data_IF_688951404279
#
_entry.id   IF_688951404279
#
_cell.length_a   1.000
_cell.length_b   1.000
_cell.length_c   1.000
_cell.angle_alpha   90.00
_cell.angle_beta   90.00
_cell.angle_gamma   90.00
#
_symmetry.space_group_name_H-M   'P 1'
#
loop_
_entity.id
_entity.type
_entity.pdbx_description
1 polymer ?
#
# COMPACT_ATOMS: atom_id res chain seq x y z
N UNK A 1 12.46 -25.01 64.18
CA UNK A 1 11.29 -26.10 64.20
C UNK A 1 10.61 -25.70 63.42
N UNK A 2 10.37 -26.95 62.42
CA UNK A 2 10.07 -27.52 61.43
C UNK A 2 8.12 -27.34 61.84
N UNK A 3 7.45 -27.05 60.50
CA UNK A 3 6.22 -27.14 60.53
C UNK A 3 5.43 -28.61 61.28
N UNK A 4 6.15 -29.61 61.18
CA UNK A 4 5.57 -31.08 62.01
C UNK A 4 6.09 -30.78 62.91
N UNK A 5 6.83 -30.10 63.77
CA UNK A 5 6.78 -30.14 65.29
C UNK A 5 5.86 -28.98 65.86
N UNK A 6 5.50 -27.93 64.93
CA UNK A 6 4.53 -27.29 65.50
C UNK A 6 2.97 -27.68 65.86
N UNK A 7 2.79 -28.43 64.67
CA UNK A 7 1.32 -28.89 64.10
C UNK A 7 1.49 -30.29 65.14
N UNK A 8 2.57 -31.04 65.73
CA UNK A 8 2.41 -32.04 66.94
C UNK A 8 2.26 -31.29 68.08
N UNK A 9 3.40 -30.26 68.38
CA UNK A 9 2.94 -29.19 69.60
C UNK A 9 1.33 -29.04 69.73
N UNK A 10 0.94 -28.80 68.73
CA UNK A 10 -0.71 -27.91 68.73
C UNK A 10 -1.97 -29.18 69.41
N UNK A 11 -1.45 -30.23 68.03
CA UNK A 11 -2.57 -31.15 68.40
C UNK A 11 -2.14 -32.19 70.20
N UNK A 12 -0.74 -32.08 71.04
CA UNK A 12 -0.38 -32.63 71.92
C UNK A 12 -1.12 -31.64 73.21
N UNK A 13 -1.30 -30.21 72.77
CA UNK A 13 -2.43 -29.46 73.44
C UNK A 13 -3.67 -29.54 73.31
N UNK A 14 -4.36 -30.23 72.17
CA UNK A 14 -5.91 -30.61 72.45
C UNK A 14 -6.67 -31.92 72.36
N UNK A 15 -5.72 -32.93 72.83
CA UNK A 15 -6.67 -34.06 72.49
C UNK A 15 -6.66 -35.04 73.88
N UNK A 16 -7.64 -35.19 73.77
CA UNK A 16 -7.68 -35.84 75.74
C UNK A 16 -6.89 -36.91 76.07
N UNK A 17 -6.42 -37.58 76.57
CA UNK A 17 -5.29 -38.46 77.10
C UNK A 17 -5.66 -40.17 76.78
N UNK A 18 -6.46 -40.46 76.51
CA UNK A 18 -6.60 -42.15 75.70
C UNK A 18 -6.74 -42.50 74.60
N UNK A 19 -7.22 -40.83 73.87
CA UNK A 19 -7.10 -41.15 72.29
C UNK A 19 -5.57 -40.00 71.64
N UNK A 20 -4.91 -40.21 72.57
CA UNK A 20 -3.75 -38.90 71.98
C UNK A 20 -2.37 -39.72 71.48
N UNK A 21 -2.40 -40.99 71.77
CA UNK A 21 -1.42 -41.85 70.88
C UNK A 21 -1.31 -42.23 69.80
N UNK A 22 -2.76 -42.36 69.66
CA UNK A 22 -3.28 -42.87 68.58
C UNK A 22 -3.14 -41.84 67.22
N UNK A 23 -4.03 -41.25 67.65
CA UNK A 23 -3.86 -39.77 67.12
C UNK A 23 -3.05 -38.98 66.44
N UNK A 24 -1.81 -38.99 67.22
CA UNK A 24 -0.48 -38.34 66.99
C UNK A 24 0.22 -39.37 65.90
N UNK A 25 -0.15 -40.97 66.03
CA UNK A 25 0.76 -41.95 65.51
C UNK A 25 -0.15 -41.71 63.76
N UNK A 26 -1.41 -41.48 64.00
CA UNK A 26 -2.45 -41.05 62.70
C UNK A 26 -1.29 -39.82 62.06
N UNK A 27 -1.56 -38.37 62.61
CA UNK A 27 -0.93 -37.58 62.44
C UNK A 27 -0.33 -37.67 61.67
N UNK A 28 1.22 -38.17 62.20
CA UNK A 28 2.45 -39.21 61.56
C UNK A 28 2.51 -39.60 60.48
N UNK A 29 1.60 -40.39 60.42
CA UNK A 29 1.57 -41.04 59.19
C UNK A 29 0.53 -40.48 57.64
N UNK A 30 -0.05 -39.03 58.33
CA UNK A 30 -1.26 -38.69 57.40
C UNK A 30 -0.96 -37.03 56.91
N UNK A 31 0.50 -36.51 58.04
CA UNK A 31 0.64 -35.29 57.92
C UNK A 31 1.80 -35.39 56.49
N UNK A 32 2.66 -35.81 56.50
CA UNK A 32 3.42 -36.14 55.33
C UNK A 32 2.89 -36.02 54.24
N UNK A 33 1.90 -36.71 53.74
CA UNK A 33 0.85 -37.27 52.61
C UNK A 33 0.08 -35.73 52.60
N UNK A 34 -0.13 -35.27 53.50
CA UNK A 34 -0.97 -34.11 53.03
C UNK A 34 0.32 -32.72 52.56
N UNK A 35 1.23 -32.71 53.21
CA UNK A 35 2.16 -31.73 52.74
C UNK A 35 2.76 -31.73 51.38
N UNK A 36 2.61 -33.40 51.18
CA UNK A 36 3.35 -33.79 49.69
C UNK A 36 2.11 -33.32 48.78
N UNK A 37 0.69 -33.68 48.90
CA UNK A 37 -0.31 -32.78 48.15
C UNK A 37 -0.40 -31.03 48.22
N UNK A 38 -0.22 -30.94 49.22
CA UNK A 38 -0.25 -29.46 49.03
C UNK A 38 1.25 -28.75 48.28
N UNK A 39 2.14 -29.52 48.29
CA UNK A 39 3.15 -29.14 47.69
C UNK A 39 2.94 -29.08 46.01
N UNK A 40 2.56 -30.41 45.98
CA UNK A 40 2.36 -30.84 44.45
C UNK A 40 1.22 -29.73 43.93
N UNK A 41 0.09 -29.35 44.79
CA UNK A 41 -0.59 -28.64 44.33
C UNK A 41 -0.06 -27.09 43.62
N UNK A 42 0.47 -26.46 44.85
CA UNK A 42 1.13 -25.47 44.41
C UNK A 42 2.65 -25.55 43.33
N UNK A 43 3.38 -26.43 43.37
CA UNK A 43 4.00 -26.66 42.38
C UNK A 43 3.12 -26.58 40.89
N UNK A 44 1.80 -27.34 40.66
CA UNK A 44 1.18 -26.97 39.34
C UNK A 44 0.35 -26.05 39.50
N UNK A 45 0.68 -25.07 40.68
CA UNK A 45 -0.12 -23.85 39.96
C UNK A 45 0.73 -22.98 39.87
N UNK A 46 2.22 -23.09 40.44
CA UNK A 46 3.38 -21.82 39.54
C UNK A 46 3.54 -22.69 38.16
N UNK A 47 3.13 -23.60 37.90
CA UNK A 47 3.74 -24.32 35.93
C UNK A 47 2.14 -23.60 35.46
N UNK A 48 1.08 -23.65 36.16
CA UNK A 48 0.32 -22.88 35.39
C UNK A 48 0.09 -21.87 34.84
N UNK A 49 0.82 -21.11 35.89
CA UNK A 49 0.82 -19.23 36.03
C UNK A 49 2.15 -19.03 34.94
N UNK A 50 3.39 -20.00 34.82
CA UNK A 50 4.22 -19.92 34.12
C UNK A 50 3.69 -20.43 32.43
N UNK A 51 2.80 -21.42 32.51
CA UNK A 51 2.27 -21.70 31.45
C UNK A 51 1.20 -20.44 30.50
N UNK A 52 0.59 -19.44 31.40
CA UNK A 52 -0.31 -18.64 30.98
C UNK A 52 0.96 -17.25 30.94
N UNK A 53 1.96 -17.01 31.60
CA UNK A 53 2.90 -15.79 30.88
C UNK A 53 3.48 -16.39 29.65
N UNK A 54 4.03 -18.03 29.53
CA UNK A 54 4.75 -18.39 28.30
C UNK A 54 3.78 -17.53 27.30
N UNK A 55 2.34 -18.30 27.52
CA UNK A 55 1.46 -18.18 25.93
C UNK A 55 1.34 -16.73 25.62
N UNK A 56 1.11 -15.82 26.68
CA UNK A 56 0.89 -14.44 26.55
C UNK A 56 2.33 -13.81 25.99
N UNK A 57 3.20 -14.29 26.03
CA UNK A 57 4.10 -13.65 25.35
C UNK A 57 4.59 -13.95 24.08
N UNK A 58 4.40 -15.20 24.04
CA UNK A 58 4.64 -15.92 22.48
C UNK A 58 3.57 -15.26 21.87
N UNK A 59 1.96 -14.92 22.47
CA UNK A 59 0.99 -14.89 21.40
C UNK A 59 1.30 -13.09 21.39
N UNK A 60 1.96 -12.03 21.96
CA UNK A 60 2.67 -11.05 21.97
C UNK A 60 3.25 -10.87 20.91
N UNK A 61 4.14 -11.70 20.52
CA UNK A 61 5.38 -12.18 19.78
C UNK A 61 4.41 -12.61 18.55
N UNK A 62 3.95 -13.10 18.52
CA UNK A 62 3.22 -13.90 17.23
C UNK A 62 2.22 -12.31 16.55
N UNK A 63 1.89 -11.58 17.51
CA UNK A 63 1.23 -10.41 16.76
C UNK A 63 2.22 -9.58 16.38
N UNK A 64 3.17 -8.98 16.72
CA UNK A 64 4.04 -7.70 16.67
C UNK A 64 5.13 -8.46 15.40
N UNK A 65 4.66 -9.74 15.37
CA UNK A 65 5.59 -10.45 13.92
C UNK A 65 4.58 -10.21 12.86
N UNK A 66 3.02 -10.42 13.09
CA UNK A 66 2.18 -10.43 12.41
C UNK A 66 1.86 -9.27 11.63
N UNK A 67 2.02 -8.12 12.62
CA UNK A 67 1.75 -6.51 12.41
C UNK A 67 3.27 -6.15 11.57
N UNK A 68 4.47 -6.69 11.76
CA UNK A 68 5.47 -5.85 11.21
C UNK A 68 5.50 -7.17 9.49
N UNK A 69 4.41 -7.94 9.50
CA UNK A 69 5.01 -8.85 8.36
C UNK A 69 3.54 -7.80 7.42
N UNK A 70 2.93 -7.44 7.85
CA UNK A 70 1.01 -6.98 6.93
C UNK A 70 2.08 -5.70 7.04
N UNK A 71 2.79 -4.99 7.59
CA UNK A 71 3.43 -3.55 7.49
C UNK A 71 4.36 -3.51 6.30
N UNK A 72 5.02 -4.56 6.04
CA UNK A 72 6.26 -4.28 5.07
C UNK A 72 5.42 -4.56 3.57
N UNK A 73 4.47 -5.74 3.59
CA UNK A 73 3.31 -5.71 2.63
C UNK A 73 2.18 -4.70 1.99
N UNK A 74 2.41 -3.72 2.94
CA UNK A 74 1.95 -2.41 2.91
C UNK A 74 2.85 -1.44 2.09
N UNK A 75 3.77 -1.29 2.47
CA UNK A 75 4.88 -0.65 1.93
C UNK A 75 5.32 -1.34 0.70
N UNK A 76 5.57 -2.46 0.40
CA UNK A 76 5.39 -2.93 -0.99
C UNK A 76 4.42 -2.91 -2.27
N UNK A 77 3.47 -2.63 -1.59
CA UNK A 77 1.73 -2.45 -2.40
C UNK A 77 2.19 -0.99 -2.57
N UNK A 78 2.47 -0.26 -1.63
CA UNK A 78 2.61 1.41 -2.09
C UNK A 78 3.84 1.86 -3.15
N UNK A 79 5.08 1.12 -2.69
CA UNK A 79 6.23 1.27 -3.66
C UNK A 79 5.30 0.59 -5.43
N UNK A 80 4.84 -0.50 -5.43
CA UNK A 80 4.46 -0.83 -6.47
C UNK A 80 3.31 -0.21 -7.47
N UNK A 81 2.56 0.15 -6.85
CA UNK A 81 1.20 1.53 -7.09
C UNK A 81 2.35 2.76 -7.54
N UNK A 82 3.02 3.62 -6.57
CA UNK A 82 3.28 4.60 -7.36
C UNK A 82 4.80 4.41 -8.58
N UNK A 83 4.86 3.16 -8.35
CA UNK A 83 6.06 2.79 -9.92
C UNK A 83 5.00 2.68 -11.28
N UNK A 84 3.97 2.09 -10.77
CA UNK A 84 2.84 2.00 -11.81
C UNK A 84 2.18 3.39 -12.15
N UNK A 85 2.06 3.92 -11.30
CA UNK A 85 1.30 5.25 -11.86
C UNK A 85 2.84 6.19 -12.58
N UNK A 86 4.06 6.33 -12.30
CA UNK A 86 5.18 6.84 -13.01
C UNK A 86 4.93 5.95 -14.24
N UNK A 87 5.38 4.69 -14.44
CA UNK A 87 5.12 4.18 -15.92
C UNK A 87 3.92 4.47 -16.98
N UNK A 88 2.98 4.07 -16.48
CA UNK A 88 1.70 4.85 -16.65
C UNK A 88 1.36 6.31 -17.32
N UNK A 89 2.29 7.21 -16.37
CA UNK A 89 2.18 8.94 -17.07
C UNK A 89 3.48 8.60 -18.05
N UNK A 90 4.17 7.90 -18.25
CA UNK A 90 5.06 7.90 -19.45
C UNK A 90 4.63 7.37 -20.55
N UNK A 91 4.02 6.03 -20.40
CA UNK A 91 3.78 5.75 -21.39
C UNK A 91 2.42 6.14 -22.29
N UNK A 92 1.61 6.61 -21.59
CA UNK A 92 0.56 7.94 -21.87
C UNK A 92 1.38 8.84 -22.16
N UNK A 93 1.95 9.64 -22.09
CA UNK A 93 2.98 10.89 -22.88
C UNK A 93 3.50 10.42 -24.00
N UNK A 94 4.04 9.37 -24.29
CA UNK A 94 4.84 9.32 -25.49
C UNK A 94 3.68 9.28 -26.24
N UNK A 95 2.73 8.25 -26.32
CA UNK A 95 1.85 8.01 -27.45
C UNK A 95 1.06 9.42 -27.54
N UNK A 96 0.65 10.02 -26.27
CA UNK A 96 -0.18 11.38 -27.01
C UNK A 96 1.00 12.41 -27.55
N UNK A 97 2.19 12.40 -27.48
CA UNK A 97 3.05 13.12 -28.42
C UNK A 97 2.93 12.42 -29.76
N UNK A 98 3.26 11.83 -29.65
CA UNK A 98 2.91 10.72 -31.77
C UNK A 98 1.69 11.28 -32.14
N UNK A 99 0.75 11.31 -31.23
CA UNK A 99 -1.15 11.35 -31.70
C UNK A 99 -0.73 12.81 -31.94
N UNK A 100 -0.49 13.48 -30.98
CA UNK A 100 -0.37 15.77 -31.34
C UNK A 100 0.59 15.57 -32.70
N UNK A 101 2.07 15.03 -32.65
CA UNK A 101 2.98 15.16 -33.77
C UNK A 101 2.30 14.87 -35.24
N UNK A 102 1.48 13.57 -35.24
CA UNK A 102 0.77 12.82 -36.28
C UNK A 102 -0.07 14.06 -36.91
N UNK A 103 -1.11 14.52 -35.72
CA UNK A 103 -1.48 15.81 -36.36
C UNK A 103 -1.31 16.56 -36.93
N UNK A 104 -0.02 17.10 -36.49
CA UNK A 104 0.57 18.34 -36.70
C UNK A 104 1.24 18.09 -38.84
N UNK A 105 1.48 16.85 -38.53
CA UNK A 105 2.28 16.31 -39.92
C UNK A 105 0.58 16.56 -40.77
N UNK A 106 -0.76 15.80 -40.31
CA UNK A 106 -1.58 15.71 -41.34
C UNK A 106 -1.93 17.41 -41.65
N UNK A 107 -1.95 18.00 -40.61
CA UNK A 107 -2.00 19.56 -40.98
C UNK A 107 -0.72 20.27 -42.18
N UNK A 108 0.05 19.53 -42.17
CA UNK A 108 1.03 20.23 -42.44
C UNK A 108 1.32 19.98 -44.26
N UNK A 109 0.89 18.80 -44.65
CA UNK A 109 0.50 17.67 -45.19
C UNK A 109 -0.47 18.76 -46.12
N UNK A 110 -1.45 19.12 -45.49
CA UNK A 110 -2.89 19.93 -46.19
C UNK A 110 -2.54 20.95 -46.49
N UNK A 111 -1.71 21.63 -46.12
CA UNK A 111 -1.43 22.93 -45.94
C UNK A 111 -0.25 22.70 -47.26
N UNK A 112 0.64 21.89 -47.28
CA UNK A 112 1.34 21.98 -48.30
C UNK A 112 0.87 21.52 -49.77
N UNK A 113 -0.68 21.09 -49.85
CA UNK A 113 -1.15 20.50 -50.76
C UNK A 113 -0.69 19.36 -51.03
N UNK A 114 -0.20 18.61 -50.50
CA UNK A 114 0.61 17.22 -50.30
C UNK A 114 -0.09 16.22 -50.18
N UNK A 115 -1.78 15.74 -50.63
CA UNK A 115 -2.97 15.18 -50.84
C UNK A 115 -2.85 13.94 -50.39
N UNK A 116 -1.82 13.53 -51.44
CA UNK A 116 -1.41 11.96 -51.31
C UNK A 116 -0.55 11.25 -50.07
N UNK A 117 -0.25 11.99 -49.52
CA UNK A 117 0.35 11.24 -48.02
C UNK A 117 -0.78 11.45 -46.53
N UNK A 118 -1.89 12.47 -46.96
CA UNK A 118 -3.12 12.52 -46.40
C UNK A 118 -3.49 10.79 -45.74
N UNK A 119 -3.88 10.05 -46.79
CA UNK A 119 -4.62 8.35 -46.39
C UNK A 119 -3.46 7.71 -45.18
N UNK A 120 -2.15 7.84 -45.37
CA UNK A 120 -1.25 7.47 -44.89
C UNK A 120 -1.40 8.21 -43.32
N UNK A 121 -1.54 9.36 -43.26
CA UNK A 121 -1.44 10.45 -41.84
C UNK A 121 -3.35 9.89 -41.28
N UNK A 122 -4.06 9.45 -41.93
CA UNK A 122 -5.56 8.97 -41.28
C UNK A 122 -5.15 7.16 -40.69
N UNK A 123 -4.91 6.76 -41.65
CA UNK A 123 -4.63 5.04 -40.76
C UNK A 123 -3.58 4.94 -39.45
N UNK A 124 -2.69 5.80 -39.72
CA UNK A 124 -1.49 6.25 -38.58
C UNK A 124 -2.59 6.97 -37.28
N UNK A 125 -3.12 7.68 -37.96
CA UNK A 125 -4.24 8.39 -36.76
C UNK A 125 -5.24 7.59 -35.97
N UNK A 126 -5.82 6.93 -36.84
CA UNK A 126 -6.69 5.78 -36.67
C UNK A 126 -6.26 4.66 -35.20
N UNK A 127 -4.81 4.70 -35.82
CA UNK A 127 -3.96 3.55 -34.91
C UNK A 127 -3.41 4.21 -33.75
N UNK A 128 -2.55 5.71 -33.56
CA UNK A 128 -2.85 6.49 -32.37
C UNK A 128 -4.05 6.84 -31.54
N UNK A 129 -4.80 7.04 -32.03
CA UNK A 129 -6.11 7.50 -31.31
C UNK A 129 -6.24 6.09 -30.74
N UNK A 130 -6.12 5.35 -30.92
CA UNK A 130 -6.54 3.32 -30.25
C UNK A 130 -5.65 2.99 -29.13
N UNK A 131 -4.67 3.58 -28.90
CA UNK A 131 -3.41 3.12 -28.44
C UNK A 131 -3.10 4.46 -27.04
N UNK A 132 -3.72 5.84 -27.60
CA UNK A 132 -4.43 6.93 -26.90
C UNK A 132 -5.60 6.55 -25.75
N UNK A 133 -6.11 5.81 -26.33
CA UNK A 133 -7.54 5.87 -25.65
C UNK A 133 -6.88 4.40 -24.71
N UNK A 134 -5.97 3.38 -24.79
CA UNK A 134 -5.50 2.15 -24.23
C UNK A 134 -4.56 2.95 -23.24
N UNK A 135 -3.74 4.01 -23.25
CA UNK A 135 -2.77 4.27 -22.42
C UNK A 135 -3.61 5.55 -21.28
N UNK A 136 -4.73 5.65 -21.67
CA UNK A 136 -5.50 7.07 -21.11
C UNK A 136 -6.54 5.94 -19.79
N UNK A 137 -6.90 4.32 -20.62
CA UNK A 137 -7.61 4.02 -19.57
C UNK A 137 -6.65 3.34 -18.24
N UNK A 138 -5.19 2.93 -18.74
CA UNK A 138 -3.90 2.62 -17.33
C UNK A 138 -4.05 3.63 -16.75
N UNK A 139 -3.72 5.05 -17.60
CA UNK A 139 -3.54 6.02 -16.37
C UNK A 139 -4.79 6.44 -15.64
N UNK A 140 -5.85 6.37 -15.86
CA UNK A 140 -7.12 6.30 -15.24
C UNK A 140 -6.83 4.92 -13.77
N UNK A 141 -6.23 3.75 -14.03
CA UNK A 141 -6.75 2.78 -13.30
C UNK A 141 -5.41 2.81 -12.40
N UNK A 142 -4.29 3.52 -12.64
CA UNK A 142 -3.58 4.57 -11.71
C UNK A 142 -3.48 5.06 -10.73
N UNK A 143 -4.36 6.37 -11.11
CA UNK A 143 -4.85 7.66 -10.17
C UNK A 143 -6.11 7.13 -9.29
N UNK A 144 -6.83 5.61 -9.63
CA UNK A 144 -7.30 5.11 -8.91
C UNK A 144 -7.11 4.46 -7.90
N UNK A 145 -6.12 3.77 -8.01
CA UNK A 145 -4.75 2.84 -7.21
C UNK A 145 -4.32 4.31 -6.11
N UNK A 146 -3.88 5.34 -6.58
CA UNK A 146 -3.13 6.59 -5.91
C UNK A 146 -4.14 6.66 -4.82
N UNK A 147 -5.50 7.02 -5.19
CA UNK A 147 -6.69 7.45 -4.33
C UNK A 147 -6.94 6.65 -3.14
N UNK A 148 -6.87 5.26 -3.35
CA UNK A 148 -6.97 4.16 -2.30
C UNK A 148 -5.96 4.01 -1.54
N UNK A 149 -4.92 4.36 -1.95
CA UNK A 149 -3.61 4.91 -1.21
C UNK A 149 -3.66 5.79 -0.04
N UNK A 150 -4.63 6.89 -0.32
CA UNK A 150 -5.19 8.04 0.60
C UNK A 150 -4.04 9.16 0.24
N UNK A 151 -3.61 9.30 -1.07
CA UNK A 151 -2.65 10.03 -1.52
C UNK A 151 -3.20 11.06 -2.31
N UNK A 152 -3.91 12.07 -1.63
CA UNK A 152 -4.74 13.12 -1.89
C UNK A 152 -4.14 14.19 -3.02
N UNK A 153 -3.18 14.75 -2.27
CA UNK A 153 -2.56 15.48 -3.34
C UNK A 153 -1.95 15.09 -4.76
N UNK A 154 -1.34 14.05 -4.45
CA UNK A 154 -0.59 13.81 -5.40
C UNK A 154 -1.82 13.08 -6.82
N UNK A 155 -2.65 12.22 -6.28
CA UNK A 155 -4.10 12.25 -6.80
C UNK A 155 -4.63 13.35 -7.40
N UNK A 156 -4.83 14.44 -6.95
CA UNK A 156 -5.27 15.75 -7.65
C UNK A 156 -4.18 16.27 -8.70
N UNK A 157 -3.19 15.84 -8.14
CA UNK A 157 -2.17 16.96 -9.47
C UNK A 157 -2.44 15.56 -10.59
N UNK A 158 -2.61 14.45 -10.67
CA UNK A 158 -2.95 13.31 -11.09
C UNK A 158 -3.78 13.57 -12.13
N UNK A 159 -5.10 13.66 -11.53
CA UNK A 159 -6.48 14.34 -11.80
C UNK A 159 -6.26 15.65 -12.75
N UNK A 160 -5.77 16.54 -12.92
CA UNK A 160 -5.41 17.21 -13.36
C UNK A 160 -4.61 17.30 -14.44
N UNK A 161 -3.31 16.44 -14.61
CA UNK A 161 -3.00 16.31 -15.59
C UNK A 161 -3.53 15.64 -16.41
N UNK A 162 -4.47 14.46 -16.41
CA UNK A 162 -5.26 13.59 -17.50
C UNK A 162 -6.42 14.59 -17.64
N UNK A 163 -6.81 15.56 -16.77
CA UNK A 163 -7.93 16.45 -17.28
C UNK A 163 -7.60 17.20 -18.18
N UNK A 164 -6.67 18.04 -18.52
CA UNK A 164 -5.98 18.69 -19.03
C UNK A 164 -5.29 17.81 -20.39
N UNK A 165 -5.00 16.44 -20.61
CA UNK A 165 -5.07 15.84 -21.59
C UNK A 165 -5.82 15.71 -22.77
N UNK A 166 -6.66 15.14 -21.66
CA UNK A 166 -8.36 15.19 -22.18
C UNK A 166 -8.92 16.21 -23.10
N UNK A 167 -8.25 17.64 -22.51
CA UNK A 167 -9.13 18.97 -23.04
C UNK A 167 -8.31 18.75 -24.68
N UNK A 168 -7.18 18.46 -24.48
CA UNK A 168 -6.00 18.36 -25.67
C UNK A 168 -6.51 17.37 -26.83
N UNK A 169 -6.97 16.25 -26.44
CA UNK A 169 -7.88 15.22 -27.33
C UNK A 169 -9.21 15.51 -27.74
N UNK A 170 -9.75 16.58 -26.76
CA UNK A 170 -11.37 16.69 -27.72
C UNK A 170 -10.90 18.36 -28.25
N UNK A 171 -9.42 18.89 -28.03
CA UNK A 171 -9.35 19.69 -28.90
C UNK A 171 -8.84 19.31 -30.90
N UNK A 172 -8.24 18.36 -29.96
CA UNK A 172 -7.35 17.55 -31.57
C UNK A 172 -8.84 17.23 -32.61
N UNK A 173 -9.06 16.39 -31.36
CA UNK A 173 -10.35 14.95 -32.53
C UNK A 173 -11.99 16.48 -33.17
N UNK A 174 -12.03 17.29 -32.33
CA UNK A 174 -12.89 18.17 -32.74
C UNK A 174 -12.51 19.14 -34.00
N UNK A 175 -11.57 19.48 -34.38
CA UNK A 175 -11.06 20.36 -35.51
C UNK A 175 -10.30 19.22 -36.53
N UNK A 176 -9.89 18.05 -36.59
CA UNK A 176 -10.08 17.32 -37.55
C UNK A 176 -11.13 16.76 -38.26
N UNK A 177 -12.70 16.54 -37.67
CA UNK A 177 -13.84 16.84 -38.06
C UNK A 177 -14.13 17.49 -38.48
N UNK A 178 -13.76 19.39 -38.57
CA UNK A 178 -14.27 20.10 -39.12
C UNK A 178 -13.71 20.38 -40.57
N UNK A 179 -15.21 20.51 -41.89
CA UNK A 179 -14.35 21.06 -43.09
C UNK A 179 -14.11 22.30 -43.52
N UNK A 180 -12.89 22.57 -44.17
CA UNK A 180 -13.49 24.01 -44.69
C UNK A 180 -12.54 24.98 -44.28
N UNK A 181 -11.39 25.12 -43.52
CA UNK A 181 -11.07 25.95 -42.27
C UNK A 181 -9.71 26.86 -43.43
N UNK A 182 -9.73 28.46 -43.12
CA UNK A 182 -8.81 28.88 -43.46
C UNK A 182 -7.32 29.10 -43.49
N UNK A 183 -6.25 29.44 -44.21
CA UNK A 183 -4.93 29.39 -43.83
C UNK A 183 -4.86 29.82 -42.30
N UNK A 184 -5.46 30.70 -41.92
CA UNK A 184 -4.85 32.00 -40.66
C UNK A 184 -5.40 30.95 -39.14
N UNK A 185 -6.35 30.09 -39.88
CA UNK A 185 -7.23 29.25 -38.44
C UNK A 185 -6.65 28.08 -38.51
N UNK A 186 -5.37 27.83 -39.22
CA UNK A 186 -4.71 26.81 -38.77
C UNK A 186 -3.24 26.78 -38.33
N UNK A 187 -2.60 27.91 -38.56
CA UNK A 187 -1.97 28.29 -37.87
C UNK A 187 -1.86 29.06 -36.48
N UNK A 188 -2.79 29.42 -35.85
CA UNK A 188 -3.48 29.36 -34.73
C UNK A 188 -3.86 28.28 -34.07
N UNK A 189 -4.48 27.23 -34.82
CA UNK A 189 -5.01 26.11 -33.68
C UNK A 189 -3.17 24.99 -33.79
N UNK A 190 -2.25 25.21 -34.31
CA UNK A 190 -1.27 24.49 -34.21
C UNK A 190 -0.32 24.79 -33.28
N UNK A 191 -0.50 26.27 -32.99
CA UNK A 191 0.24 27.03 -31.71
C UNK A 191 -0.54 26.79 -30.46
N UNK A 192 -1.82 26.48 -30.94
CA UNK A 192 -2.82 26.09 -29.47
C UNK A 192 -2.78 24.63 -29.30
N UNK A 193 -1.99 23.83 -29.56
CA UNK A 193 -1.90 22.40 -29.24
C UNK A 193 -0.59 22.18 -28.42
N UNK A 194 1.01 23.17 -28.88
CA UNK A 194 1.89 23.32 -29.08
C UNK A 194 1.87 23.73 -27.28
N UNK A 195 1.20 24.96 -27.15
CA UNK A 195 1.02 25.71 -25.81
C UNK A 195 0.26 24.76 -25.38
N UNK A 196 -0.77 23.91 -25.42
CA UNK A 196 -1.28 22.99 -24.32
C UNK A 196 -0.73 21.46 -24.32
N UNK A 197 0.76 21.00 -25.12
CA UNK A 197 1.63 20.42 -24.88
C UNK A 197 2.69 20.10 -23.99
N UNK A 198 3.12 21.82 -24.29
CA UNK A 198 3.78 22.15 -23.27
C UNK A 198 3.29 22.42 -21.37
N UNK A 199 2.52 22.97 -21.41
CA UNK A 199 1.84 22.76 -19.93
C UNK A 199 1.08 21.68 -19.82
N UNK A 200 1.25 20.68 -20.33
CA UNK A 200 0.71 19.29 -20.06
C UNK A 200 2.38 18.16 -19.62
N UNK A 201 3.16 18.79 -20.42
CA UNK A 201 4.51 18.21 -20.24
C UNK A 201 4.97 19.39 -18.59
N UNK A 202 4.65 20.28 -18.92
CA UNK A 202 5.40 20.93 -16.82
C UNK A 202 4.41 20.30 -16.13
N UNK A 203 2.77 19.45 -16.15
CA UNK A 203 2.08 18.89 -15.21
C UNK A 203 2.74 17.98 -14.70
N UNK A 204 3.18 16.76 -16.10
CA UNK A 204 4.15 15.81 -16.24
C UNK A 204 5.61 15.72 -15.29
N UNK A 205 6.39 16.60 -15.40
CA UNK A 205 7.38 16.52 -14.69
C UNK A 205 6.99 17.28 -13.05
N UNK A 206 6.11 17.99 -12.67
CA UNK A 206 5.42 18.19 -11.26
C UNK A 206 5.28 16.72 -10.95
N UNK A 207 4.41 16.23 -11.76
CA UNK A 207 3.84 15.05 -10.96
C UNK A 207 4.68 14.01 -10.47
N UNK A 208 6.09 13.87 -11.68
CA UNK A 208 6.58 12.86 -11.98
C UNK A 208 7.54 13.16 -10.68
N UNK A 209 8.01 14.62 -10.14
CA UNK A 209 8.62 14.66 -9.32
C UNK A 209 8.52 14.23 -8.16
N UNK A 210 6.70 14.48 -8.16
CA UNK A 210 5.66 14.19 -6.34
C UNK A 210 5.85 12.41 -5.90
N UNK A 211 6.18 11.89 -7.09
CA UNK A 211 5.75 10.59 -7.33
C UNK A 211 7.55 10.06 -6.79
N UNK A 212 8.21 10.25 -7.57
CA UNK A 212 9.50 10.20 -6.85
C UNK A 212 9.65 10.35 -5.35
N UNK A 213 9.89 11.80 -4.89
CA UNK A 213 10.02 11.91 -3.57
C UNK A 213 8.88 10.87 -2.83
N UNK A 214 7.36 10.64 -2.87
CA UNK A 214 6.84 9.76 -2.80
C UNK A 214 7.07 7.91 -2.12
N UNK A 215 7.92 7.78 -3.32
CA UNK A 215 8.69 6.19 -3.86
C UNK A 215 9.91 6.29 -2.84
N UNK A 216 10.95 7.50 -3.10
CA UNK A 216 12.05 8.16 -1.84
C UNK A 216 11.98 6.99 -0.40
N UNK A 217 10.36 8.16 -0.23
CA UNK A 217 10.25 8.00 0.99
C UNK A 217 9.76 6.96 1.69
N UNK A 218 8.68 5.92 1.04
CA UNK A 218 8.01 5.11 1.25
C UNK A 218 9.83 3.84 1.29
N UNK A 219 10.64 3.73 0.09
CA UNK A 219 12.08 3.35 0.34
C UNK A 219 12.96 3.29 1.66
N UNK A 220 12.97 4.66 1.84
CA UNK A 220 13.58 4.78 3.29
C UNK A 220 13.17 4.37 4.31
N UNK A 221 11.85 4.15 4.34
CA UNK A 221 11.02 3.05 5.27
C UNK A 221 11.26 1.89 5.56
N UNK A 222 11.37 1.34 4.38
CA UNK A 222 11.44 0.04 4.02
C UNK A 222 13.10 -0.64 4.49
N UNK A 223 14.11 0.53 4.14
CA UNK A 223 15.34 0.02 4.46
C UNK A 223 15.45 -0.13 6.23
N UNK A 224 15.17 1.28 6.99
CA UNK A 224 15.34 1.33 8.57
C UNK A 224 14.35 0.42 9.12
N UNK A 225 13.70 -0.45 8.50
CA UNK A 225 12.97 -1.18 9.42
C UNK A 225 13.82 -2.86 8.93
N UNK A 226 15.32 -2.54 7.93
CA UNK A 226 15.38 -3.85 7.79
C UNK A 226 16.89 -4.25 8.63
N UNK A 227 17.47 -2.72 9.16
CA UNK A 227 18.66 -2.34 9.84
C UNK A 227 17.74 -2.22 11.48
#
# INVERSE_FOLDING_TARGET
MSPEELIIKALEKAVIPEQKNNLIELAKQVLPLLITLAVAWLGFKATLKQAEKSFDAQLKTALISRNTELDKQFIEMKLSHFMEAQNSIEQFNNTFSDYCANVRNWNDHQRDGNYEKLPYCDEEHTKLERECYAAFLILSCAESKLLILGKLEVHQNFQKYRDHARQIYRTVYLKKSSKGWEEKDWNEYTKNIQEQSDELNEYKRALMKQLGEEIENEHNKQINRKT
#
